data_IF_670459399326
#
_entry.id   IF_670459399326
#
_cell.length_a   1.000
_cell.length_b   1.000
_cell.length_c   1.000
_cell.angle_alpha   90.00
_cell.angle_beta   90.00
_cell.angle_gamma   90.00
#
_symmetry.space_group_name_H-M   'P 1'
#
loop_
_entity.id
_entity.type
_entity.pdbx_description
1 polymer ?
#
# COMPACT_ATOMS: atom_id res chain seq x y z
N UNK A 1 -0.57 10.23 17.39
CA UNK A 1 -1.46 10.46 15.94
C UNK A 1 0.09 11.40 15.46
N UNK A 2 0.26 11.77 14.33
CA UNK A 2 1.00 13.04 13.77
C UNK A 2 0.28 14.21 14.31
N UNK A 3 0.82 14.97 14.74
CA UNK A 3 0.39 16.57 15.08
C UNK A 3 1.16 17.59 14.66
N UNK A 4 1.09 18.72 14.68
CA UNK A 4 2.00 20.32 14.71
C UNK A 4 2.81 19.91 15.54
N UNK A 5 3.44 19.38 16.32
CA UNK A 5 4.66 19.38 17.14
C UNK A 5 5.76 18.34 16.91
N UNK A 6 5.29 17.45 15.97
CA UNK A 6 6.16 16.25 15.50
C UNK A 6 6.05 16.34 13.44
N UNK A 7 6.04 17.57 13.11
CA UNK A 7 6.00 17.22 11.81
C UNK A 7 6.98 17.97 11.26
N UNK A 8 7.15 16.65 10.39
CA UNK A 8 8.83 17.32 9.01
C UNK A 8 8.34 18.82 9.21
N UNK A 9 9.78 19.31 9.00
CA UNK A 9 10.10 20.80 8.31
C UNK A 9 9.90 20.83 6.82
N UNK A 10 10.63 19.86 6.50
CA UNK A 10 9.78 19.74 5.04
C UNK A 10 8.45 20.47 4.42
N UNK A 11 7.81 19.74 5.08
CA UNK A 11 6.11 20.24 4.82
C UNK A 11 6.36 21.39 4.30
N UNK A 12 5.82 21.93 3.38
CA UNK A 12 4.74 23.28 3.17
C UNK A 12 3.83 24.15 4.03
N UNK A 13 3.79 25.28 4.54
CA UNK A 13 3.16 25.25 5.43
C UNK A 13 1.48 25.41 4.85
N UNK A 14 1.16 25.41 3.94
CA UNK A 14 0.01 25.30 3.33
C UNK A 14 -0.56 24.04 2.88
N UNK A 15 0.41 23.08 3.37
CA UNK A 15 0.31 21.42 3.25
C UNK A 15 -0.11 20.66 4.07
N UNK A 16 0.58 21.42 5.34
CA UNK A 16 0.81 20.47 7.01
C UNK A 16 -0.83 20.16 7.37
N UNK A 17 -1.74 21.28 7.27
CA UNK A 17 -3.34 20.51 7.68
C UNK A 17 -3.67 18.89 6.80
N UNK A 18 -3.40 19.71 5.38
CA UNK A 18 -3.96 18.16 4.76
C UNK A 18 -2.76 16.84 4.75
N UNK A 19 -1.90 17.30 5.13
CA UNK A 19 -1.02 15.95 5.25
C UNK A 19 -0.79 15.64 6.42
N UNK A 20 -1.27 15.97 7.79
CA UNK A 20 -1.82 15.90 9.18
C UNK A 20 -3.24 14.94 8.97
N UNK A 21 -4.13 15.02 8.21
CA UNK A 21 -5.48 14.24 8.09
C UNK A 21 -5.27 13.22 7.18
N UNK A 22 -4.44 13.22 6.06
CA UNK A 22 -3.99 11.98 5.08
C UNK A 22 -3.18 11.22 5.51
N UNK A 23 -2.29 11.85 6.92
CA UNK A 23 -1.30 10.34 7.40
C UNK A 23 -2.04 10.47 7.90
N UNK A 24 -3.11 10.74 9.22
CA UNK A 24 -3.71 10.07 10.44
C UNK A 24 -4.50 9.47 10.02
N UNK A 25 -5.51 9.76 8.73
CA UNK A 25 -6.34 8.54 8.20
C UNK A 25 -5.81 7.24 7.77
N UNK A 26 -4.29 7.51 7.01
CA UNK A 26 -3.81 6.43 5.99
C UNK A 26 -3.51 5.58 7.23
N UNK A 27 -2.53 5.76 8.44
CA UNK A 27 -2.60 5.02 9.93
C UNK A 27 -3.46 4.88 10.57
N UNK A 28 -4.66 4.64 10.52
CA UNK A 28 -5.67 4.24 11.39
C UNK A 28 -5.72 5.41 12.83
N UNK A 29 -5.06 6.26 11.97
CA UNK A 29 -5.42 7.32 14.20
C UNK A 29 -3.68 6.27 14.80
N UNK A 30 -3.18 5.46 14.54
CA UNK A 30 -2.34 4.44 15.34
C UNK A 30 -1.01 4.85 15.42
N UNK A 31 -1.03 5.65 14.36
CA UNK A 31 0.99 5.67 14.26
C UNK A 31 2.36 4.57 12.98
N UNK A 32 1.17 3.55 12.96
CA UNK A 32 1.21 2.70 12.65
C UNK A 32 0.77 2.37 11.11
N UNK A 33 1.79 1.79 10.12
CA UNK A 33 1.30 1.29 9.15
C UNK A 33 1.26 -0.20 8.98
N UNK A 34 0.09 -0.85 8.39
CA UNK A 34 0.03 -1.86 7.54
C UNK A 34 0.74 -1.93 6.22
N UNK A 35 1.58 -2.43 5.70
CA UNK A 35 1.44 -2.25 4.49
C UNK A 35 1.88 -3.80 3.92
N UNK A 36 1.12 -3.76 2.70
CA UNK A 36 0.99 -5.21 2.22
C UNK A 36 2.07 -5.36 0.77
N UNK A 37 2.61 -6.02 0.52
CA UNK A 37 3.60 -5.63 -0.39
C UNK A 37 3.71 -6.34 -1.78
N UNK A 38 3.16 -6.05 -3.09
CA UNK A 38 2.98 -6.68 -4.02
C UNK A 38 4.25 -6.28 -5.19
N UNK A 39 4.86 -5.74 -4.91
CA UNK A 39 6.30 -5.53 -5.82
C UNK A 39 7.17 -6.53 -6.38
N UNK A 40 7.11 -7.98 -5.33
CA UNK A 40 7.14 -9.18 -5.89
C UNK A 40 7.60 -9.75 -7.09
N UNK A 41 6.31 -9.44 -7.65
CA UNK A 41 6.16 -9.82 -9.41
C UNK A 41 7.61 -8.98 -10.19
N UNK A 42 7.88 -8.04 -9.88
CA UNK A 42 9.35 -7.65 -10.73
C UNK A 42 10.31 -8.04 -10.12
N UNK A 43 10.25 -8.51 -8.58
CA UNK A 43 11.73 -8.89 -8.09
C UNK A 43 12.01 -9.69 -8.15
N UNK A 44 11.28 -10.63 -8.23
CA UNK A 44 11.07 -12.58 -8.28
C UNK A 44 10.71 -13.32 -9.15
N UNK A 45 10.44 -12.37 -10.67
CA UNK A 45 9.62 -12.68 -11.19
C UNK A 45 8.57 -13.88 -11.08
N UNK A 46 7.76 -14.76 -12.08
CA UNK A 46 6.53 -15.73 -11.72
C UNK A 46 6.90 -16.96 -10.80
N UNK A 47 8.08 -17.33 -10.42
CA UNK A 47 8.46 -18.12 -9.87
C UNK A 47 7.40 -18.35 -8.16
N UNK A 48 7.75 -16.83 -7.52
CA UNK A 48 6.72 -17.01 -6.42
C UNK A 48 5.14 -16.88 -6.52
N UNK A 49 4.58 -16.72 -7.79
CA UNK A 49 3.37 -17.33 -7.86
C UNK A 49 2.57 -18.18 -8.69
N UNK A 50 3.13 -19.06 -9.30
CA UNK A 50 3.20 -20.38 -9.40
C UNK A 50 3.93 -21.84 -9.37
N UNK A 51 3.19 -22.67 -8.62
CA UNK A 51 4.24 -23.81 -8.45
C UNK A 51 2.79 -24.76 -7.46
N UNK A 52 3.47 -25.89 -7.05
CA UNK A 52 3.37 -26.42 -6.00
C UNK A 52 2.91 -25.80 -4.61
N UNK A 53 1.56 -25.74 -3.98
CA UNK A 53 1.31 -25.15 -2.65
C UNK A 53 1.19 -23.74 -2.94
N UNK A 54 1.63 -23.06 -4.15
CA UNK A 54 1.02 -21.61 -4.37
C UNK A 54 -0.60 -21.84 -4.81
N UNK A 55 -1.74 -20.47 -4.30
CA UNK A 55 -2.84 -20.95 -4.98
C UNK A 55 -2.81 -20.36 -6.01
N UNK A 56 -3.93 -21.08 -7.33
CA UNK A 56 -3.78 -20.68 -8.91
C UNK A 56 -4.42 -18.97 -9.09
N UNK A 57 -4.91 -18.97 -7.94
CA UNK A 57 -5.20 -17.04 -7.81
C UNK A 57 -4.12 -16.63 -8.29
N UNK A 58 -3.03 -16.53 -7.64
CA UNK A 58 -1.84 -15.98 -6.82
C UNK A 58 -0.70 -15.75 -8.98
N UNK A 59 -1.81 -16.00 -9.77
CA UNK A 59 -1.23 -16.04 -11.19
C UNK A 59 -1.86 -14.53 -11.75
N UNK A 60 -2.91 -13.94 -11.23
CA UNK A 60 -3.45 -13.02 -11.54
C UNK A 60 -2.84 -11.72 -10.82
N UNK A 61 -2.82 -10.85 -11.10
CA UNK A 61 -1.78 -9.43 -10.45
C UNK A 61 -3.60 -9.33 -9.58
N UNK A 62 -4.59 -9.21 -10.42
CA UNK A 62 -5.74 -8.85 -9.46
C UNK A 62 -5.85 -9.33 -8.24
N UNK A 63 -5.56 -10.39 -7.86
CA UNK A 63 -6.28 -11.31 -6.60
C UNK A 63 -5.08 -10.33 -5.31
N UNK A 64 -4.04 -9.64 -5.98
CA UNK A 64 -3.54 -8.68 -4.72
C UNK A 64 -4.32 -7.44 -4.22
N UNK A 65 -5.01 -6.75 -5.14
CA UNK A 65 -6.00 -5.97 -4.93
C UNK A 65 -7.01 -6.08 -4.44
N UNK A 66 -7.67 -7.42 -4.84
CA UNK A 66 -8.77 -8.02 -4.14
C UNK A 66 -8.56 -7.72 -2.68
N UNK A 67 -7.76 -8.91 -2.27
CA UNK A 67 -7.59 -8.91 -1.33
C UNK A 67 -7.17 -7.81 -0.38
N UNK A 68 -6.14 -6.84 -0.99
CA UNK A 68 -5.95 -5.12 -0.70
C UNK A 68 -7.19 -4.21 -0.35
N UNK A 69 -8.28 -4.69 -0.99
CA UNK A 69 -9.65 -3.67 -0.92
C UNK A 69 -10.42 -4.24 0.52
N UNK A 70 -10.33 -5.66 0.52
CA UNK A 70 -11.05 -6.42 1.53
C UNK A 70 -10.21 -6.31 2.70
N UNK A 71 -9.37 -6.18 3.24
CA UNK A 71 -8.37 -6.50 4.15
C UNK A 71 -8.56 -4.73 5.14
N UNK A 72 -8.24 -4.77 6.47
CA UNK A 72 -7.78 -3.67 7.41
C UNK A 72 -5.97 -3.32 6.95
N UNK A 73 -5.74 -3.18 6.24
CA UNK A 73 -4.50 -2.77 5.61
C UNK A 73 -4.29 -1.27 5.74
N UNK A 74 -3.45 -0.17 5.57
CA UNK A 74 -2.44 1.24 5.45
C UNK A 74 -2.96 0.91 3.84
N UNK A 75 -1.91 0.13 3.15
CA UNK A 75 -1.74 0.26 2.13
C UNK A 75 -1.21 -0.83 1.23
N UNK A 76 -1.55 -0.97 -0.05
CA UNK A 76 -0.81 -1.38 -1.10
C UNK A 76 0.55 -0.82 -1.76
N UNK A 77 1.17 -1.69 -1.78
CA UNK A 77 2.56 -0.99 -2.04
C UNK A 77 2.74 -2.15 -3.68
N UNK A 78 2.57 -1.31 -5.27
CA UNK A 78 2.67 -1.97 -6.17
C UNK A 78 3.52 -1.12 -6.72
N UNK A 79 4.24 -2.21 -8.05
CA UNK A 79 4.48 -0.83 -9.10
C UNK A 79 3.86 -0.36 -9.71
N UNK A 80 3.83 0.70 -10.67
CA UNK A 80 2.82 2.32 -11.08
C UNK A 80 2.12 1.71 -12.03
N UNK A 81 2.75 0.55 -13.16
CA UNK A 81 2.40 -0.41 -14.07
C UNK A 81 1.02 -0.95 -13.39
N UNK A 82 1.12 -1.81 -12.72
CA UNK A 82 0.04 -2.83 -11.71
C UNK A 82 -0.93 -1.60 -11.58
N UNK A 83 -0.82 -0.56 -10.64
CA UNK A 83 -1.66 0.54 -10.04
C UNK A 83 -2.73 0.78 -11.05
N UNK A 84 -1.64 1.04 -12.28
CA UNK A 84 -3.29 1.47 -13.46
C UNK A 84 -3.72 0.94 -14.35
N UNK A 85 -2.76 -0.56 -14.04
CA UNK A 85 -3.79 -2.26 -14.75
C UNK A 85 -5.39 -2.32 -13.46
N UNK A 86 -4.46 -2.04 -12.14
CA UNK A 86 -5.90 -2.96 -11.67
C UNK A 86 -6.13 -2.15 -10.27
N UNK A 87 -5.73 -0.69 -10.05
CA UNK A 87 -6.24 -0.09 -8.74
C UNK A 87 -7.30 0.83 -8.50
N UNK A 88 -8.50 1.04 -9.67
CA UNK A 88 -9.33 1.38 -9.80
C UNK A 88 -10.62 1.19 -9.02
#
# INVERSE_FOLDING_TARGET
MITKSNLPLDIPFRKRLSFIRRYNKFTFNKDRVILFAGDQRVEHLITSFYGEGIYTGDLYPKHYFDIASSSPISALAVPYGLLTLYGG
#
